data_IF_856737328657
#
_entry.id   IF_856737328657
#
_cell.length_a   1.000
_cell.length_b   1.000
_cell.length_c   1.000
_cell.angle_alpha   90.00
_cell.angle_beta   90.00
_cell.angle_gamma   90.00
#
_symmetry.space_group_name_H-M   'P 1'
#
loop_
_entity.id
_entity.type
_entity.pdbx_description
1 polymer ?
#
# COMPACT_ATOMS: atom_id res chain seq x y z
N UNK A 1 2.06 -22.80 -6.06
CA UNK A 1 1.12 -21.76 -7.01
C UNK A 1 -0.11 -23.08 -7.02
N UNK A 2 -1.15 -22.06 -7.30
CA UNK A 2 -2.49 -22.53 -7.97
C UNK A 2 -2.56 -23.44 -8.99
N UNK A 3 -3.29 -24.57 -8.89
CA UNK A 3 -4.17 -25.24 -10.56
C UNK A 3 -3.91 -24.47 -11.37
N UNK A 4 -4.73 -23.08 -11.67
CA UNK A 4 -4.77 -21.91 -12.29
C UNK A 4 -3.27 -21.61 -13.08
N UNK A 5 -2.76 -21.48 -12.38
CA UNK A 5 -1.10 -20.69 -12.20
C UNK A 5 -0.47 -21.55 -13.01
N UNK A 6 -0.66 -22.97 -12.72
CA UNK A 6 0.05 -24.14 -13.19
C UNK A 6 -0.44 -24.02 -14.81
N UNK A 7 -1.54 -24.30 -15.06
CA UNK A 7 -2.35 -24.68 -16.21
C UNK A 7 -1.99 -23.03 -17.60
N UNK A 8 -2.05 -21.67 -16.72
CA UNK A 8 -1.69 -20.74 -17.36
C UNK A 8 0.11 -21.10 -18.18
N UNK A 9 1.36 -21.49 -16.78
CA UNK A 9 2.76 -21.87 -17.13
C UNK A 9 2.54 -23.01 -18.48
N UNK A 10 2.01 -24.17 -18.78
CA UNK A 10 2.03 -24.84 -19.42
C UNK A 10 1.15 -23.80 -20.81
N UNK A 11 0.21 -23.45 -20.87
CA UNK A 11 -0.22 -22.28 -21.80
C UNK A 11 0.87 -21.72 -22.67
N UNK A 12 1.47 -20.73 -21.47
CA UNK A 12 2.28 -19.56 -22.07
C UNK A 12 3.72 -19.95 -22.28
N UNK A 13 4.64 -21.34 -21.88
CA UNK A 13 5.33 -22.22 -21.91
C UNK A 13 6.27 -21.32 -21.45
N UNK A 14 6.02 -20.38 -20.18
CA UNK A 14 7.04 -19.47 -19.23
C UNK A 14 6.26 -19.85 -18.03
N UNK A 15 7.99 -20.39 -17.04
CA UNK A 15 7.72 -20.13 -15.58
C UNK A 15 6.97 -19.60 -14.55
N UNK A 16 6.16 -19.60 -13.89
CA UNK A 16 5.19 -18.95 -12.93
C UNK A 16 6.00 -18.32 -11.95
N UNK A 17 6.50 -19.17 -11.27
CA UNK A 17 8.01 -18.67 -9.82
C UNK A 17 9.13 -18.42 -10.57
N UNK A 18 9.68 -18.64 -11.73
CA UNK A 18 10.46 -17.87 -12.34
C UNK A 18 10.67 -16.58 -12.88
N UNK A 19 10.90 -15.64 -12.06
CA UNK A 19 10.67 -13.84 -12.83
C UNK A 19 11.91 -13.06 -12.20
N UNK A 20 13.06 -13.81 -11.75
CA UNK A 20 14.14 -13.08 -11.05
C UNK A 20 15.08 -13.17 -12.25
N UNK A 21 15.17 -12.07 -13.41
CA UNK A 21 16.11 -12.83 -14.70
C UNK A 21 17.99 -12.56 -13.93
N UNK A 22 17.73 -12.10 -12.88
CA UNK A 22 18.80 -12.18 -11.84
C UNK A 22 19.45 -12.55 -10.85
N UNK A 23 20.43 -13.57 -10.86
CA UNK A 23 20.70 -14.16 -9.31
C UNK A 23 20.22 -13.65 -8.28
N UNK A 24 20.37 -12.58 -8.16
CA UNK A 24 20.49 -11.13 -7.10
C UNK A 24 19.55 -10.21 -7.14
N UNK A 25 18.24 -10.45 -7.79
CA UNK A 25 17.15 -9.93 -7.62
C UNK A 25 16.73 -9.91 -6.23
N UNK A 26 16.31 -8.26 -5.58
CA UNK A 26 15.42 -8.31 -3.96
C UNK A 26 14.74 -8.43 -3.95
N UNK A 27 13.24 -9.19 -5.45
CA UNK A 27 12.39 -8.94 -5.71
C UNK A 27 12.11 -10.00 -6.88
N UNK A 28 10.98 -10.71 -6.25
CA UNK A 28 10.07 -11.61 -7.44
C UNK A 28 8.95 -10.39 -8.43
N UNK A 29 8.58 -10.90 -9.29
CA UNK A 29 7.36 -9.94 -10.22
C UNK A 29 6.67 -11.25 -10.00
N UNK A 30 5.67 -11.00 -9.81
CA UNK A 30 4.11 -11.43 -9.42
C UNK A 30 3.33 -10.99 -10.80
N UNK A 31 2.58 -11.93 -11.28
CA UNK A 31 2.22 -12.31 -12.81
C UNK A 31 1.03 -11.83 -12.35
N UNK A 32 0.02 -11.79 -13.74
CA UNK A 32 -1.76 -11.69 -13.57
C UNK A 32 -1.99 -13.21 -13.40
N UNK A 33 -2.66 -13.94 -12.91
CA UNK A 33 -3.15 -15.58 -12.64
C UNK A 33 -4.57 -15.18 -13.42
N UNK A 34 -5.32 -14.60 -14.76
CA UNK A 34 -6.26 -14.94 -15.07
C UNK A 34 -6.77 -15.40 -16.39
N UNK A 35 -6.95 -16.14 -16.81
CA UNK A 35 -7.72 -16.55 -18.33
C UNK A 35 -7.81 -15.58 -19.39
N UNK A 36 -8.59 -14.81 -18.90
CA UNK A 36 -8.80 -13.96 -20.19
C UNK A 36 -8.19 -12.65 -20.03
N UNK A 37 -7.79 -11.76 -21.03
CA UNK A 37 -7.66 -10.49 -21.03
C UNK A 37 -8.91 -9.69 -20.17
N UNK A 38 -8.39 -9.05 -18.93
CA UNK A 38 -9.36 -7.87 -18.20
C UNK A 38 -8.86 -6.60 -18.76
N UNK A 39 -10.06 -5.61 -18.44
CA UNK A 39 -9.89 -4.42 -18.82
C UNK A 39 -9.71 -3.55 -17.18
N UNK A 40 -9.17 -2.50 -16.87
CA UNK A 40 -8.92 -1.79 -15.96
C UNK A 40 -9.41 -0.61 -16.23
N UNK A 41 -10.72 0.12 -16.00
CA UNK A 41 -10.84 1.61 -16.67
C UNK A 41 -10.53 2.11 -15.74
N UNK A 42 -10.73 3.64 -16.05
CA UNK A 42 -10.14 4.82 -15.43
C UNK A 42 -10.76 5.15 -14.26
N UNK A 43 -9.66 5.08 -13.41
CA UNK A 43 -9.95 5.37 -11.74
C UNK A 43 -10.55 4.43 -11.15
N UNK A 44 -10.81 3.19 -11.71
CA UNK A 44 -11.09 1.98 -10.81
C UNK A 44 -9.83 1.01 -10.43
N UNK A 45 -10.33 0.16 -9.51
CA UNK A 45 -9.28 -0.65 -8.88
C UNK A 45 -9.71 -2.17 -8.96
N UNK A 46 -9.19 -3.09 -9.59
CA UNK A 46 -8.99 -4.40 -9.81
C UNK A 46 -8.62 -4.97 -8.73
N UNK A 47 -9.00 -6.38 -8.41
CA UNK A 47 -7.87 -7.73 -7.27
C UNK A 47 -8.02 -8.78 -8.76
N UNK A 48 -6.55 -8.63 -8.11
CA UNK A 48 -5.90 -9.73 -9.68
C UNK A 48 -5.09 -10.72 -8.63
N UNK A 49 -5.73 -11.63 -9.09
CA UNK A 49 -5.11 -13.34 -8.36
C UNK A 49 -3.26 -13.32 -9.12
N UNK A 50 -2.59 -13.68 -8.44
CA UNK A 50 -1.60 -14.52 -8.81
C UNK A 50 -1.25 -15.49 -8.83
N UNK A 51 -2.00 -16.43 -8.46
CA UNK A 51 -1.74 -17.74 -8.02
C UNK A 51 -0.69 -18.22 -7.17
N UNK A 52 -0.02 -17.42 -6.60
CA UNK A 52 0.94 -17.69 -5.65
C UNK A 52 0.17 -17.70 -3.98
N UNK A 53 0.92 -18.84 -3.24
CA UNK A 53 0.92 -18.52 -1.70
C UNK A 53 2.55 -18.53 -1.58
N UNK A 54 2.40 -17.68 -0.18
CA UNK A 54 3.54 -18.12 0.58
C UNK A 54 3.28 -18.51 1.90
N UNK A 55 4.48 -18.98 2.70
CA UNK A 55 4.73 -19.47 3.74
C UNK A 55 5.76 -18.97 4.08
N UNK A 56 6.16 -17.75 5.27
CA UNK A 56 7.31 -17.42 5.79
C UNK A 56 7.62 -18.49 7.04
N UNK A 57 9.30 -18.77 7.37
CA UNK A 57 9.79 -19.42 8.35
C UNK A 57 9.24 -19.26 9.49
N UNK A 58 8.88 -17.16 10.17
CA UNK A 58 8.88 -17.19 11.16
C UNK A 58 8.32 -16.09 10.97
N UNK A 59 7.62 -15.26 12.73
CA UNK A 59 7.20 -14.29 12.82
C UNK A 59 8.29 -13.23 12.41
N UNK A 60 9.69 -13.55 12.42
CA UNK A 60 10.72 -12.27 12.24
C UNK A 60 10.64 -11.87 10.54
N UNK A 61 9.25 -12.33 9.73
CA UNK A 61 9.69 -12.12 8.27
C UNK A 61 8.17 -11.68 7.84
N UNK A 62 8.35 -10.91 6.52
CA UNK A 62 6.87 -10.17 6.53
C UNK A 62 7.58 -10.68 4.53
N UNK A 63 6.47 -10.63 3.95
CA UNK A 63 6.56 -10.03 2.13
C UNK A 63 5.82 -8.91 2.52
N UNK A 64 6.40 -8.40 1.31
CA UNK A 64 5.93 -6.79 0.84
C UNK A 64 5.48 -6.66 -0.96
N UNK A 65 4.52 -6.58 -0.91
CA UNK A 65 4.13 -6.52 -2.58
C UNK A 65 4.24 -4.79 -2.63
N UNK A 66 5.11 -4.17 -3.78
CA UNK A 66 4.99 -3.14 -4.29
C UNK A 66 4.69 -2.67 -5.70
N UNK A 67 4.32 -2.11 -6.04
CA UNK A 67 4.61 -1.85 -7.71
C UNK A 67 5.79 -1.74 -8.23
N UNK A 68 5.66 -2.03 -9.53
CA UNK A 68 6.22 -2.14 -10.28
C UNK A 68 6.63 -0.68 -11.18
N UNK A 69 7.63 -0.07 -11.13
CA UNK A 69 8.36 1.34 -11.44
C UNK A 69 7.76 1.09 -13.12
N UNK A 70 7.65 0.27 -13.80
CA UNK A 70 8.00 0.57 -15.09
C UNK A 70 6.40 0.51 -15.36
N UNK A 71 5.45 -0.18 -14.37
CA UNK A 71 4.01 0.30 -14.81
C UNK A 71 3.54 1.36 -14.10
N UNK A 72 3.95 1.77 -13.42
CA UNK A 72 3.88 3.07 -12.57
C UNK A 72 3.71 4.27 -13.74
N UNK A 73 5.37 4.09 -14.69
CA UNK A 73 5.40 5.24 -15.19
C UNK A 73 5.04 4.82 -16.70
N UNK A 74 5.15 3.89 -17.18
CA UNK A 74 4.59 3.63 -18.66
C UNK A 74 3.01 3.81 -18.67
N UNK A 75 2.18 2.88 -16.96
CA UNK A 75 0.75 2.67 -17.85
C UNK A 75 -0.40 3.80 -16.68
N UNK A 76 0.40 4.22 -15.92
CA UNK A 76 -0.11 4.82 -14.64
C UNK A 76 -0.42 3.68 -13.69
N UNK A 77 -0.48 2.52 -13.72
CA UNK A 77 -1.15 1.21 -13.43
C UNK A 77 0.00 0.88 -11.84
N UNK A 78 -0.94 1.24 -10.78
CA UNK A 78 -0.25 1.01 -9.34
C UNK A 78 -0.94 -0.18 -8.39
N UNK A 79 -0.19 -0.57 -7.57
CA UNK A 79 -0.80 -1.59 -6.51
C UNK A 79 -0.71 -0.12 -5.18
N UNK A 80 -2.44 -0.47 -5.08
CA UNK A 80 -3.09 0.83 -4.51
C UNK A 80 -2.50 0.73 -2.84
N UNK A 81 -2.92 -0.59 -2.33
CA UNK A 81 -1.80 -0.41 -0.65
C UNK A 81 -0.92 -0.51 -0.85
N UNK A 82 0.05 -0.66 -1.25
CA UNK A 82 1.54 -0.39 -1.90
C UNK A 82 2.40 0.31 -0.37
N UNK A 83 3.22 -0.36 0.12
CA UNK A 83 3.54 -1.39 0.41
C UNK A 83 2.15 -2.80 0.83
N UNK A 84 1.98 -3.44 -0.01
CA UNK A 84 0.59 -4.62 0.85
C UNK A 84 1.87 -5.73 1.63
N UNK A 85 1.38 -5.91 2.74
CA UNK A 85 2.24 -6.27 4.15
C UNK A 85 1.50 -7.93 4.25
N UNK A 86 2.62 -9.04 4.07
CA UNK A 86 1.84 -10.22 4.23
C UNK A 86 2.63 -10.70 5.50
N UNK A 87 2.02 -11.04 6.74
CA UNK A 87 2.98 -11.43 7.89
C UNK A 87 2.96 -13.52 7.42
N UNK A 88 3.99 -13.95 8.69
CA UNK A 88 4.00 -15.73 8.44
C UNK A 88 2.76 -16.43 8.97
N UNK A 89 1.86 -15.72 8.69
CA UNK A 89 0.38 -16.73 9.37
C UNK A 89 -0.25 -16.32 7.80
N UNK A 90 -0.08 -15.65 7.17
CA UNK A 90 -0.85 -15.65 5.80
C UNK A 90 -0.64 -17.08 4.86
N UNK A 91 -1.69 -17.87 4.82
CA UNK A 91 -1.63 -18.72 4.12
C UNK A 91 -2.62 -18.64 2.59
N UNK A 92 -3.42 -18.01 3.07
CA UNK A 92 -4.07 -17.55 1.48
C UNK A 92 -3.49 -17.49 0.20
N UNK A 93 -4.11 -17.45 -1.02
CA UNK A 93 -3.37 -16.73 -2.67
C UNK A 93 -3.25 -15.30 -2.38
N UNK A 94 -1.62 -14.88 -2.47
CA UNK A 94 -1.91 -13.82 -3.00
C UNK A 94 -2.66 -12.86 -3.77
N UNK A 95 -3.32 -11.76 -3.65
CA UNK A 95 -4.08 -11.06 -4.74
C UNK A 95 -3.33 -9.49 -4.55
N UNK A 96 -3.24 -8.69 -5.59
CA UNK A 96 -2.71 -7.68 -6.01
C UNK A 96 -3.95 -6.59 -6.17
N UNK A 97 -4.11 -5.66 -5.58
CA UNK A 97 -4.82 -4.76 -5.33
C UNK A 97 -4.47 -3.42 -6.98
N UNK A 98 -4.55 -3.73 -7.74
CA UNK A 98 -3.96 -2.74 -9.09
C UNK A 98 -5.41 -1.51 -8.83
N UNK A 99 -4.78 0.06 -8.92
CA UNK A 99 -5.67 1.04 -9.28
C UNK A 99 -4.77 1.53 -10.59
N UNK A 100 -5.78 2.14 -11.74
CA UNK A 100 -5.46 2.61 -13.08
C UNK A 100 -5.69 4.24 -12.73
N UNK A 101 -4.22 4.91 -12.59
CA UNK A 101 -4.56 6.10 -11.79
C UNK A 101 -4.71 7.24 -13.32
N UNK A 102 -4.48 6.85 -14.64
CA UNK A 102 -4.39 7.20 -15.81
C UNK A 102 -5.69 7.37 -16.31
N UNK A 103 -6.13 8.28 -17.29
CA UNK A 103 -6.84 8.62 -18.21
C UNK A 103 -7.55 7.82 -19.22
N UNK A 104 -6.89 6.59 -19.45
CA UNK A 104 -7.47 5.54 -20.84
C UNK A 104 -7.49 4.33 -20.15
N UNK A 105 -8.20 3.36 -20.55
CA UNK A 105 -8.68 2.20 -20.66
C UNK A 105 -7.08 1.01 -20.41
N UNK A 106 -6.59 0.53 -19.29
CA UNK A 106 -5.69 -0.33 -19.47
C UNK A 106 -5.89 -2.08 -19.54
N UNK A 107 -5.59 -2.42 -20.43
CA UNK A 107 -5.69 -3.73 -20.73
C UNK A 107 -4.61 -4.92 -20.00
N UNK A 108 -5.15 -5.65 -19.14
CA UNK A 108 -4.74 -6.82 -18.72
C UNK A 108 -4.25 -7.72 -19.05
N UNK A 109 -3.29 -8.48 -19.86
CA UNK A 109 -3.08 -9.69 -20.47
C UNK A 109 -2.66 -10.58 -19.35
N UNK A 110 -3.44 -12.04 -19.59
CA UNK A 110 -2.63 -13.26 -18.78
C UNK A 110 -1.37 -13.73 -18.33
N UNK A 111 -0.85 -13.60 -17.70
CA UNK A 111 0.73 -13.92 -17.11
C UNK A 111 1.39 -12.41 -17.47
N UNK A 112 0.74 -11.30 -17.33
CA UNK A 112 1.30 -10.04 -17.56
C UNK A 112 1.95 -9.66 -15.63
N UNK A 113 3.22 -9.47 -15.95
CA UNK A 113 3.66 -8.75 -14.50
C UNK A 113 3.17 -7.36 -13.97
N UNK A 114 2.56 -7.70 -12.73
CA UNK A 114 1.70 -6.96 -12.25
C UNK A 114 2.12 -6.42 -10.91
N UNK A 115 3.06 -7.09 -9.94
CA UNK A 115 3.83 -6.12 -8.90
C UNK A 115 4.82 -6.62 -8.43
N UNK A 116 5.64 -6.09 -7.69
CA UNK A 116 6.87 -6.89 -7.40
C UNK A 116 6.64 -7.43 -5.75
N UNK A 117 7.01 -8.87 -5.43
CA UNK A 117 7.07 -9.42 -3.88
C UNK A 117 8.87 -9.41 -3.51
N UNK A 118 9.16 -9.23 -2.05
CA UNK A 118 9.62 -9.38 -1.50
C UNK A 118 9.95 -9.45 0.27
N UNK A 119 11.10 -10.41 0.42
CA UNK A 119 10.84 -10.54 1.71
C UNK A 119 11.83 -9.98 2.83
N UNK A 120 11.60 -9.70 3.72
CA UNK A 120 12.38 -8.78 4.36
C UNK A 120 11.93 -9.34 6.21
N UNK A 121 12.97 -9.46 6.87
CA UNK A 121 13.59 -9.81 7.89
C UNK A 121 13.18 -8.50 8.63
N UNK A 122 12.27 -8.82 10.35
CA UNK A 122 11.68 -7.49 10.55
C UNK A 122 12.22 -7.55 12.31
N UNK A 123 11.96 -7.09 13.11
CA UNK A 123 11.76 -7.81 14.53
C UNK A 123 10.90 -7.06 15.10
N UNK A 124 10.82 -8.14 15.87
CA UNK A 124 9.66 -8.18 16.80
C UNK A 124 9.64 -7.34 17.47
N UNK A 125 8.66 -6.08 17.90
CA UNK A 125 9.00 -4.93 18.96
C UNK A 125 7.45 -5.11 20.18
N UNK A 126 8.17 -4.86 20.95
CA UNK A 126 6.90 -5.29 22.34
C UNK A 126 6.88 -4.15 22.90
N UNK A 127 5.63 -3.64 22.39
CA UNK A 127 5.13 -1.86 23.45
C UNK A 127 4.99 -2.37 25.09
N UNK A 128 5.44 -1.46 25.33
CA UNK A 128 5.40 -1.00 27.02
C UNK A 128 4.63 -0.07 27.19
N UNK A 129 3.56 0.06 27.88
CA UNK A 129 3.15 1.33 28.64
C UNK A 129 3.80 2.11 29.44
N UNK A 130 4.12 3.23 28.79
CA UNK A 130 5.35 4.38 29.64
C UNK A 130 3.93 5.20 30.32
N UNK A 131 3.81 5.74 31.17
CA UNK A 131 2.82 6.45 32.01
C UNK A 131 3.64 7.85 32.18
N UNK A 132 4.57 8.12 31.91
CA UNK A 132 5.55 9.49 32.29
C UNK A 132 6.72 9.06 31.01
N UNK A 133 6.77 10.09 30.04
CA UNK A 133 7.47 10.39 29.06
C UNK A 133 8.13 12.08 28.94
N UNK A 134 8.82 12.41 29.56
CA UNK A 134 9.94 13.37 29.13
C UNK A 134 9.48 13.79 27.84
N UNK A 135 9.49 15.33 27.72
CA UNK A 135 9.73 15.73 26.04
C UNK A 135 10.63 15.67 25.48
N UNK A 136 10.94 15.06 24.44
CA UNK A 136 11.96 15.33 23.44
C UNK A 136 12.21 16.85 23.05
N UNK A 137 13.44 17.51 22.94
CA UNK A 137 13.63 18.49 22.41
C UNK A 137 13.86 18.74 21.14
N UNK A 138 13.53 17.48 20.52
CA UNK A 138 13.50 17.17 19.30
C UNK A 138 12.33 17.32 18.28
N UNK A 139 11.75 17.89 17.31
CA UNK A 139 10.45 17.92 16.96
C UNK A 139 10.40 17.42 15.73
N UNK A 140 10.11 16.05 15.08
CA UNK A 140 10.22 15.60 14.14
C UNK A 140 8.84 16.44 13.05
N UNK A 141 8.71 15.97 11.96
CA UNK A 141 7.80 16.79 11.05
C UNK A 141 5.82 16.63 11.47
N UNK A 142 5.45 15.30 12.07
CA UNK A 142 4.24 15.57 12.46
C UNK A 142 4.45 16.57 13.63
N UNK A 143 5.13 16.34 14.65
CA UNK A 143 4.99 17.42 15.66
C UNK A 143 4.91 18.95 15.54
N UNK A 144 5.50 19.03 14.04
CA UNK A 144 5.47 20.66 13.80
C UNK A 144 3.76 20.85 13.68
N UNK A 145 3.44 19.59 12.60
CA UNK A 145 1.82 19.52 11.82
C UNK A 145 0.41 19.97 12.77
N UNK A 146 1.14 18.99 14.01
CA UNK A 146 0.11 18.98 15.65
C UNK A 146 0.29 20.23 16.45
N UNK A 147 1.65 21.27 16.44
CA UNK A 147 1.46 22.27 16.79
C UNK A 147 0.95 23.47 15.96
N UNK A 148 0.80 23.19 14.50
CA UNK A 148 -0.08 24.43 13.71
C UNK A 148 -0.86 24.11 13.54
N UNK A 149 -1.81 22.73 14.03
CA UNK A 149 -3.14 22.79 14.48
C UNK A 149 -3.58 23.43 15.57
N UNK A 150 -3.01 23.57 16.10
CA UNK A 150 -3.38 23.63 17.84
C UNK A 150 -3.28 25.34 17.99
N UNK A 151 -2.17 26.03 17.34
CA UNK A 151 -2.07 27.35 16.69
C UNK A 151 -3.47 27.82 15.86
N UNK A 152 -3.59 26.83 15.21
CA UNK A 152 -4.84 27.28 14.32
C UNK A 152 -6.69 27.38 14.99
N UNK A 153 -6.75 25.73 16.02
CA UNK A 153 -7.85 26.11 16.63
C UNK A 153 -7.59 27.17 18.04
N UNK A 154 -6.82 27.22 18.44
CA UNK A 154 -6.19 28.72 19.30
C UNK A 154 -6.86 29.89 18.90
N UNK A 155 -6.27 30.38 17.73
CA UNK A 155 -6.77 31.21 16.61
C UNK A 155 -8.31 31.55 16.55
N UNK A 156 -8.76 30.46 15.88
CA UNK A 156 -10.29 30.59 15.85
C UNK A 156 -11.11 30.30 16.78
N UNK A 157 -10.95 29.91 18.15
CA UNK A 157 -11.29 30.20 19.32
C UNK A 157 -11.17 31.32 20.00
N UNK A 158 -10.36 32.07 19.67
CA UNK A 158 -10.19 33.28 20.03
C UNK A 158 -11.21 34.56 19.11
N UNK A 159 -11.13 34.28 18.18
CA UNK A 159 -11.76 34.84 16.67
C UNK A 159 -13.59 34.41 17.37
N UNK A 160 -14.31 33.51 17.54
CA UNK A 160 -15.21 33.24 18.00
C UNK A 160 -15.83 33.89 19.78
N UNK A 161 -14.66 33.37 20.48
CA UNK A 161 -14.96 34.39 21.45
C UNK A 161 -15.20 35.83 21.69
N UNK A 162 -14.17 36.63 20.55
CA UNK A 162 -14.25 38.07 20.09
C UNK A 162 -15.76 38.60 19.58
N UNK A 163 -16.15 37.31 19.00
CA UNK A 163 -17.68 38.22 18.15
C UNK A 163 -18.71 37.50 18.92
N UNK A 164 -18.30 36.85 19.75
CA UNK A 164 -19.73 36.67 20.90
C UNK A 164 -19.81 37.87 21.92
N UNK A 165 -18.35 38.13 22.36
CA UNK A 165 -18.64 39.57 23.16
C UNK A 165 -18.89 40.74 22.45
N UNK A 166 -18.79 40.95 21.32
CA UNK A 166 -18.99 42.10 20.47
C UNK A 166 -20.73 41.94 20.18
N UNK A 167 -21.51 40.99 20.05
CA UNK A 167 -22.85 40.77 20.02
C UNK A 167 -23.68 41.09 21.16
N UNK A 168 -23.07 40.48 22.46
CA UNK A 168 -23.64 40.95 23.48
C UNK A 168 -23.72 42.27 23.89
N UNK A 169 -22.46 42.95 23.44
CA UNK A 169 -22.50 44.30 23.56
C UNK A 169 -23.84 45.52 22.44
N UNK A 170 -23.55 44.41 21.69
CA UNK A 170 -24.50 45.12 20.84
C UNK A 170 -26.21 44.92 21.44
N UNK A 171 -26.48 43.77 22.02
CA UNK A 171 -27.92 43.17 22.42
C UNK A 171 -28.34 43.91 23.84
N UNK A 172 -27.34 44.42 25.01
CA UNK A 172 -27.22 45.48 25.95
C UNK A 172 -27.23 46.73 25.87
N UNK A 173 -27.42 47.32 24.61
CA UNK A 173 -27.27 48.85 24.06
C UNK A 173 -28.55 48.48 23.50
#
# INVERSE_FOLDING_TARGET
>A
ISSNAQDLEKMLGTSWMLSSELPFDPYIKLRACIHENDTIKKNSTVYCPTGIYIELPSPNFRAEITTLSDLAYEKNLVVLDSPSIYDYTHRNEIYVMLRNLGDDEIFLHPGEFIAALSVKRVEITTLQPIYQVEPSNYTFGSQKWIQKLKDIEKTERESTEYTRSDIKKYLDS
#
